data_IF_763962726347
#
_entry.id   IF_763962726347
#
_cell.length_a   1.000
_cell.length_b   1.000
_cell.length_c   1.000
_cell.angle_alpha   90.00
_cell.angle_beta   90.00
_cell.angle_gamma   90.00
#
_symmetry.space_group_name_H-M   'P 1'
#
loop_
_entity.id
_entity.type
_entity.pdbx_description
1 polymer ?
#
# COMPACT_ATOMS: atom_id res chain seq x y z
N UNK A 1 34.64 -13.71 -6.79
CA UNK A 1 33.44 -14.27 -7.30
C UNK A 1 32.64 -13.98 -7.97
N UNK A 2 31.77 -13.35 -8.80
CA UNK A 2 30.76 -12.70 -9.30
C UNK A 2 29.54 -14.27 -9.05
N UNK A 3 28.50 -13.69 -8.19
CA UNK A 3 27.53 -14.95 -8.25
C UNK A 3 27.16 -14.76 -9.72
N UNK A 4 26.82 -15.67 -10.20
CA UNK A 4 26.06 -15.90 -11.47
C UNK A 4 24.38 -15.25 -11.11
N UNK A 5 24.23 -14.40 -11.40
CA UNK A 5 22.85 -13.82 -11.60
C UNK A 5 22.07 -14.98 -11.98
N UNK A 6 20.74 -15.70 -11.69
CA UNK A 6 20.19 -16.52 -11.84
C UNK A 6 19.01 -15.78 -12.81
N UNK A 7 19.08 -15.51 -14.04
CA UNK A 7 17.67 -14.86 -15.05
C UNK A 7 16.77 -14.74 -14.32
N UNK A 8 15.92 -14.48 -13.86
CA UNK A 8 14.84 -14.15 -14.25
C UNK A 8 13.85 -14.53 -15.45
N UNK A 9 12.66 -15.34 -15.57
CA UNK A 9 11.68 -15.54 -16.38
C UNK A 9 11.24 -13.78 -16.94
N UNK A 10 11.31 -13.79 -18.10
CA UNK A 10 10.96 -12.58 -18.24
C UNK A 10 9.61 -12.34 -19.26
N UNK A 11 8.64 -11.28 -18.99
CA UNK A 11 7.03 -11.43 -18.71
C UNK A 11 6.90 -9.70 -20.02
N UNK A 12 6.75 -9.67 -21.18
CA UNK A 12 6.30 -8.74 -21.83
C UNK A 12 4.83 -8.22 -21.65
N UNK A 13 4.56 -7.05 -21.21
CA UNK A 13 3.07 -6.46 -21.59
C UNK A 13 2.95 -5.78 -22.34
N UNK A 14 2.49 -5.74 -24.16
CA UNK A 14 2.51 -5.43 -25.39
C UNK A 14 1.44 -4.65 -25.66
N UNK A 15 1.53 -3.78 -26.14
CA UNK A 15 0.68 -2.87 -26.87
C UNK A 15 0.79 -1.75 -27.42
N UNK A 16 -0.45 -0.99 -28.43
CA UNK A 16 -0.24 -0.24 -29.40
C UNK A 16 -1.49 1.09 -29.83
N UNK A 17 -1.64 2.18 -30.53
CA UNK A 17 -2.20 2.54 -30.61
C UNK A 17 -2.37 2.34 -32.57
N UNK A 18 -3.26 2.75 -33.18
CA UNK A 18 -3.67 2.56 -34.80
C UNK A 18 -1.96 2.96 -35.39
N UNK A 19 -1.06 3.48 -35.03
CA UNK A 19 -0.35 4.41 -35.77
C UNK A 19 1.06 2.91 -35.32
N UNK A 20 0.81 1.96 -34.49
CA UNK A 20 2.06 1.83 -33.83
C UNK A 20 1.76 -0.17 -34.37
N UNK A 21 0.45 -0.24 -34.51
CA UNK A 21 0.07 -1.75 -34.82
C UNK A 21 1.39 -2.73 -35.06
N UNK A 22 0.66 -2.53 -36.30
CA UNK A 22 2.05 -3.09 -37.38
C UNK A 22 3.52 -3.39 -36.44
N UNK A 23 4.20 -2.33 -36.14
CA UNK A 23 5.47 -2.75 -35.55
C UNK A 23 5.44 -3.39 -34.24
N UNK A 24 4.18 -3.31 -33.61
CA UNK A 24 3.86 -4.02 -32.45
C UNK A 24 3.68 -5.48 -32.88
N UNK A 25 3.24 -5.59 -33.32
CA UNK A 25 2.77 -7.64 -33.95
C UNK A 25 4.37 -7.89 -34.78
N UNK A 26 4.94 -7.22 -35.22
CA UNK A 26 6.01 -7.66 -35.04
C UNK A 26 7.38 -8.16 -34.71
N UNK A 27 7.11 -7.20 -33.58
CA UNK A 27 8.14 -7.54 -32.38
C UNK A 27 7.24 -8.53 -31.19
N UNK A 28 6.35 -8.38 -31.31
CA UNK A 28 5.52 -9.36 -30.79
C UNK A 28 6.32 -10.92 -31.08
N UNK A 29 5.65 -11.33 -32.25
CA UNK A 29 6.53 -12.01 -33.08
C UNK A 29 7.94 -12.84 -32.48
N UNK A 30 8.54 -11.61 -32.84
CA UNK A 30 10.22 -11.54 -32.36
C UNK A 30 10.16 -12.28 -31.18
N UNK A 31 9.55 -11.50 -30.29
CA UNK A 31 9.33 -11.67 -28.25
C UNK A 31 8.90 -13.62 -28.31
N UNK A 32 8.20 -13.83 -29.17
CA UNK A 32 7.47 -15.75 -28.82
C UNK A 32 8.92 -16.24 -29.29
N UNK A 33 9.43 -15.72 -30.83
CA UNK A 33 10.41 -16.38 -31.46
C UNK A 33 11.64 -16.72 -30.19
N UNK A 34 11.80 -15.79 -29.35
CA UNK A 34 12.59 -15.51 -28.33
C UNK A 34 12.09 -16.81 -26.89
N UNK A 35 11.12 -17.73 -27.19
CA UNK A 35 10.23 -18.07 -26.06
C UNK A 35 10.33 -17.04 -24.68
N UNK A 36 10.25 -15.77 -25.39
CA UNK A 36 9.92 -14.90 -24.25
C UNK A 36 7.62 -14.45 -23.88
N UNK A 37 7.51 -14.74 -22.47
CA UNK A 37 5.84 -14.88 -22.38
C UNK A 37 5.97 -13.30 -23.08
N UNK A 38 4.95 -13.21 -23.67
CA UNK A 38 4.29 -12.16 -23.60
C UNK A 38 2.14 -12.22 -23.96
N UNK A 39 2.68 -11.10 -22.92
CA UNK A 39 0.55 -10.41 -22.85
C UNK A 39 0.12 -9.37 -23.92
N UNK A 40 -0.66 -9.76 -24.87
CA UNK A 40 -0.49 -8.48 -25.61
C UNK A 40 -1.76 -7.89 -25.63
N UNK A 41 -2.08 -6.42 -24.80
CA UNK A 41 -2.82 -6.10 -25.32
C UNK A 41 -4.26 -5.33 -26.39
N UNK A 42 -3.50 -5.88 -27.41
CA UNK A 42 -3.95 -5.22 -28.61
C UNK A 42 -3.84 -4.05 -28.94
N UNK A 43 -4.89 -3.30 -29.53
CA UNK A 43 -4.73 -2.00 -30.00
C UNK A 43 -5.63 -1.24 -29.22
N UNK A 44 -5.55 0.16 -29.08
CA UNK A 44 -6.53 1.31 -28.61
C UNK A 44 -5.72 2.41 -28.47
N UNK A 45 -6.73 3.13 -28.10
CA UNK A 45 -6.38 5.00 -27.86
C UNK A 45 -4.76 4.90 -27.03
N UNK A 46 -4.03 5.69 -27.79
CA UNK A 46 -2.59 6.17 -27.29
C UNK A 46 -2.33 6.49 -25.35
N UNK A 47 -3.05 6.81 -24.51
CA UNK A 47 -3.04 7.26 -23.57
C UNK A 47 -3.56 5.73 -22.94
N UNK A 48 -4.96 5.59 -22.96
CA UNK A 48 -5.50 3.87 -22.58
C UNK A 48 -4.37 2.96 -22.82
N UNK A 49 -3.96 2.63 -24.10
CA UNK A 49 -2.57 1.71 -23.54
C UNK A 49 -1.45 1.90 -22.83
N UNK A 50 -1.15 3.11 -23.03
CA UNK A 50 0.05 3.47 -22.14
C UNK A 50 -0.52 3.50 -21.13
N UNK A 51 -1.47 4.01 -20.70
CA UNK A 51 -1.74 3.25 -18.98
C UNK A 51 -2.32 2.07 -18.38
N UNK A 52 -2.33 1.28 -19.03
CA UNK A 52 -2.95 -0.45 -18.80
C UNK A 52 -1.45 -0.56 -18.62
N UNK A 53 -0.57 -0.64 -19.74
CA UNK A 53 0.78 -1.13 -19.71
C UNK A 53 1.74 -0.22 -18.41
N UNK A 54 1.54 0.98 -18.18
CA UNK A 54 2.21 1.65 -17.02
C UNK A 54 1.73 0.42 -15.87
N UNK A 55 0.34 0.64 -15.93
CA UNK A 55 -0.21 -0.21 -14.31
C UNK A 55 -0.25 -1.25 -13.87
N UNK A 56 0.44 -2.39 -15.22
CA UNK A 56 0.45 -3.75 -15.15
C UNK A 56 1.85 -3.82 -14.73
N UNK A 57 2.55 -2.59 -15.13
CA UNK A 57 4.38 -3.33 -14.85
C UNK A 57 4.71 -2.65 -13.60
N UNK A 58 3.93 -1.64 -13.55
CA UNK A 58 3.99 -1.08 -11.58
C UNK A 58 3.66 -1.95 -10.27
N UNK A 59 2.74 -2.48 -11.20
CA UNK A 59 1.75 -3.71 -10.16
C UNK A 59 2.66 -4.66 -10.05
N UNK A 60 3.12 -5.23 -11.11
CA UNK A 60 4.53 -6.78 -10.96
C UNK A 60 5.47 -6.55 -10.30
N UNK A 61 6.07 -4.90 -10.58
CA UNK A 61 7.22 -5.14 -9.38
C UNK A 61 6.93 -5.46 -8.10
N UNK A 62 5.44 -5.24 -7.36
CA UNK A 62 5.11 -5.57 -6.39
C UNK A 62 4.42 -6.81 -5.73
N UNK A 63 4.09 -7.52 -6.60
CA UNK A 63 3.19 -8.81 -6.66
C UNK A 63 4.13 -9.83 -6.80
N UNK A 64 4.90 -9.90 -7.58
CA UNK A 64 5.82 -11.38 -8.02
C UNK A 64 7.06 -11.35 -8.50
N UNK A 65 8.30 -11.27 -7.27
CA UNK A 65 9.70 -10.65 -7.25
C UNK A 65 10.21 -11.91 -8.35
N UNK A 66 9.97 -13.14 -8.64
CA UNK A 66 10.37 -13.97 -9.51
C UNK A 66 10.55 -13.92 -11.13
N UNK A 67 9.83 -13.40 -11.28
CA UNK A 67 9.13 -13.36 -12.89
C UNK A 67 9.50 -11.58 -12.97
N UNK A 68 10.55 -11.36 -13.75
CA UNK A 68 10.84 -10.04 -14.36
C UNK A 68 9.56 -9.20 -14.97
N UNK A 69 9.06 -7.95 -15.32
CA UNK A 69 8.10 -7.84 -16.27
C UNK A 69 8.52 -6.50 -16.21
N UNK A 70 8.08 -6.25 -17.70
CA UNK A 70 8.64 -5.17 -18.72
C UNK A 70 7.21 -4.73 -19.95
N UNK A 71 7.41 -3.72 -20.23
CA UNK A 71 6.53 -3.31 -21.41
C UNK A 71 6.73 -3.03 -22.67
N UNK A 72 6.41 -3.46 -23.77
CA UNK A 72 6.56 -2.77 -24.83
C UNK A 72 5.04 -1.82 -25.50
N UNK A 73 5.28 -0.82 -25.84
CA UNK A 73 4.33 0.24 -26.31
C UNK A 73 4.74 0.97 -28.14
N UNK A 74 3.87 0.76 -28.72
CA UNK A 74 3.77 1.59 -30.40
C UNK A 74 3.23 2.20 -30.10
N UNK A 75 3.31 3.53 -31.04
CA UNK A 75 2.32 4.57 -31.61
C UNK A 75 3.34 5.27 -32.53
N UNK A 76 2.43 6.51 -33.52
CA UNK A 76 2.97 7.27 -34.84
C UNK A 76 4.39 7.95 -33.96
N UNK A 77 4.85 8.39 -32.52
CA UNK A 77 5.95 9.00 -32.30
C UNK A 77 6.35 7.99 -31.33
N UNK A 78 5.86 7.20 -30.45
CA UNK A 78 6.33 6.76 -29.23
C UNK A 78 6.59 7.26 -28.30
N UNK A 79 6.25 8.95 -28.68
CA UNK A 79 6.46 9.44 -27.30
C UNK A 79 5.06 9.99 -26.16
N UNK A 80 3.96 9.87 -26.91
CA UNK A 80 2.70 9.67 -26.48
C UNK A 80 2.25 8.72 -25.29
N UNK A 81 2.34 8.20 -25.75
CA UNK A 81 1.92 6.15 -24.88
C UNK A 81 3.28 6.48 -23.53
N UNK A 82 4.78 6.62 -23.84
CA UNK A 82 5.68 6.81 -22.89
C UNK A 82 5.29 7.54 -22.04
N UNK A 83 4.53 8.77 -21.94
CA UNK A 83 4.10 9.83 -20.84
C UNK A 83 3.04 8.75 -20.28
N UNK A 84 2.49 8.60 -20.72
CA UNK A 84 1.24 7.69 -20.02
C UNK A 84 1.74 6.66 -18.87
N UNK A 85 2.48 5.95 -19.98
CA UNK A 85 3.23 4.77 -19.09
C UNK A 85 3.74 5.08 -17.93
N UNK A 86 4.51 6.52 -18.32
CA UNK A 86 5.31 7.04 -16.66
C UNK A 86 4.38 7.79 -15.62
N UNK A 87 3.34 7.48 -15.54
CA UNK A 87 2.25 8.40 -14.73
C UNK A 87 2.44 7.17 -13.30
N UNK A 88 2.81 5.84 -13.90
CA UNK A 88 2.58 4.70 -12.72
C UNK A 88 4.21 4.82 -11.99
N UNK A 89 3.85 4.70 -10.48
CA UNK A 89 5.21 4.45 -9.97
C UNK A 89 5.80 3.18 -10.07
N UNK A 90 7.10 3.68 -10.57
CA UNK A 90 8.25 2.73 -10.77
C UNK A 90 8.42 2.33 -11.89
N UNK A 91 7.38 3.35 -13.00
CA UNK A 91 7.72 2.61 -14.55
C UNK A 91 8.76 4.01 -14.91
N UNK A 92 9.27 3.27 -15.89
CA UNK A 92 10.28 4.52 -16.64
C UNK A 92 10.08 4.20 -17.85
N UNK A 93 9.61 4.59 -18.77
CA UNK A 93 9.21 4.26 -20.24
C UNK A 93 9.82 5.08 -20.89
N UNK A 94 10.55 4.57 -21.94
CA UNK A 94 11.54 5.82 -23.04
C UNK A 94 11.36 5.55 -24.31
N UNK A 95 10.83 6.40 -25.27
CA UNK A 95 10.78 6.36 -26.67
C UNK A 95 12.18 5.86 -26.97
N UNK A 96 12.99 4.60 -28.25
CA UNK A 96 14.32 4.42 -28.76
C UNK A 96 13.55 4.29 -30.29
N UNK A 97 14.40 4.92 -31.19
CA UNK A 97 14.28 5.01 -32.46
C UNK A 97 15.53 4.01 -33.03
N UNK A 98 16.79 4.15 -31.85
CA UNK A 98 17.62 3.62 -32.73
C UNK A 98 18.16 2.47 -31.48
N UNK A 99 19.10 1.59 -31.49
CA UNK A 99 19.50 0.74 -31.00
C UNK A 99 20.54 1.31 -29.75
N UNK A 100 21.43 2.33 -30.43
CA UNK A 100 22.16 3.27 -29.02
C UNK A 100 21.09 4.29 -27.92
N UNK A 101 20.24 4.40 -28.22
CA UNK A 101 19.09 5.15 -27.61
C UNK A 101 18.51 4.03 -26.44
N UNK A 102 18.02 2.67 -27.21
CA UNK A 102 17.74 1.84 -26.07
C UNK A 102 19.16 1.24 -25.34
N UNK A 103 20.02 1.45 -26.05
CA UNK A 103 21.13 0.83 -24.55
C UNK A 103 21.51 2.01 -23.46
N UNK A 104 21.77 3.02 -24.26
CA UNK A 104 21.37 4.32 -23.05
C UNK A 104 20.51 4.20 -22.37
N UNK A 105 18.95 4.47 -22.72
CA UNK A 105 17.67 3.75 -21.81
C UNK A 105 18.00 2.93 -20.87
N UNK A 106 18.64 2.04 -21.16
CA UNK A 106 18.76 1.03 -19.80
C UNK A 106 20.03 1.26 -19.54
N UNK A 107 21.25 1.39 -19.92
CA UNK A 107 22.26 1.49 -18.97
C UNK A 107 22.29 3.06 -17.91
N UNK A 108 21.45 3.95 -18.69
CA UNK A 108 20.97 5.26 -17.52
C UNK A 108 20.09 5.21 -16.48
N UNK A 109 19.23 4.90 -17.19
CA UNK A 109 17.55 4.64 -16.81
C UNK A 109 17.12 3.77 -15.79
N UNK A 110 17.64 2.81 -16.35
CA UNK A 110 16.99 1.47 -15.86
C UNK A 110 15.88 1.17 -16.49
N UNK A 111 15.77 1.95 -17.80
CA UNK A 111 13.77 1.67 -18.05
C UNK A 111 13.51 0.66 -18.62
N UNK A 112 12.09 -0.15 -17.96
CA UNK A 112 11.60 -1.13 -17.90
C UNK A 112 10.08 -1.32 -18.65
N UNK A 113 9.57 0.25 -19.38
CA UNK A 113 8.67 0.08 -20.09
C UNK A 113 10.08 1.12 -21.97
N UNK A 114 9.78 -0.19 -22.93
CA UNK A 114 10.07 0.27 -24.65
C UNK A 114 9.05 0.98 -24.90
N UNK A 115 8.98 2.30 -25.43
CA UNK A 115 8.65 2.93 -26.79
C UNK A 115 8.85 3.03 -27.89
N UNK A 116 8.36 2.66 -28.63
CA UNK A 116 8.66 2.85 -30.60
C UNK A 116 7.93 3.47 -31.01
N UNK A 117 8.27 3.80 -32.18
CA UNK A 117 7.76 4.83 -33.23
C UNK A 117 7.40 4.36 -34.62
N UNK A 118 6.15 4.21 -34.97
CA UNK A 118 5.54 3.04 -36.46
C UNK A 118 5.41 4.09 -37.38
N UNK A 119 5.83 5.52 -37.01
CA UNK A 119 6.41 6.72 -38.25
C UNK A 119 7.77 6.72 -38.29
N UNK A 120 8.46 6.48 -37.20
CA UNK A 120 10.17 6.87 -37.68
C UNK A 120 10.85 5.52 -37.44
N UNK A 121 10.36 4.03 -37.13
CA UNK A 121 11.56 2.96 -37.12
C UNK A 121 11.11 2.27 -38.10
N UNK A 122 11.66 1.45 -39.08
CA UNK A 122 11.46 0.35 -39.45
C UNK A 122 11.57 -0.97 -39.00
N UNK A 123 10.69 -1.37 -39.53
CA UNK A 123 10.58 -3.26 -38.56
C UNK A 123 12.08 -3.52 -38.08
N UNK A 124 12.90 -3.62 -39.00
CA UNK A 124 14.51 -4.02 -38.85
C UNK A 124 14.76 -3.22 -38.16
N UNK A 125 14.98 -1.86 -37.81
CA UNK A 125 15.75 -1.44 -36.46
C UNK A 125 14.65 -1.42 -35.38
N UNK A 126 13.69 -1.63 -35.59
CA UNK A 126 13.20 -2.01 -34.29
C UNK A 126 13.19 -3.18 -33.35
N UNK A 127 13.34 -4.29 -34.20
CA UNK A 127 14.15 -5.36 -33.84
C UNK A 127 15.06 -5.48 -33.07
N UNK A 128 16.00 -4.37 -33.66
CA UNK A 128 17.43 -4.37 -33.07
C UNK A 128 17.19 -3.44 -31.77
N UNK A 129 16.50 -2.32 -31.89
CA UNK A 129 16.19 -1.61 -30.91
C UNK A 129 15.78 -2.21 -29.57
N UNK A 130 14.62 -3.72 -29.91
CA UNK A 130 13.90 -4.09 -28.84
C UNK A 130 15.19 -5.55 -28.35
N UNK A 131 15.29 -5.81 -28.90
CA UNK A 131 16.77 -6.64 -28.46
C UNK A 131 17.77 -6.08 -27.97
N UNK A 132 18.35 -4.72 -28.14
CA UNK A 132 19.04 -4.25 -27.37
C UNK A 132 18.85 -3.76 -26.30
N UNK A 133 17.33 -3.35 -26.03
CA UNK A 133 16.99 -3.06 -24.98
C UNK A 133 16.56 -4.72 -24.36
N UNK A 134 16.46 -5.48 -24.47
CA UNK A 134 16.42 -6.63 -23.24
C UNK A 134 17.47 -7.23 -22.92
N UNK A 135 18.20 -7.27 -23.91
CA UNK A 135 19.78 -7.35 -23.56
C UNK A 135 20.80 -6.80 -22.69
N UNK A 136 20.40 -5.27 -22.78
CA UNK A 136 21.42 -3.99 -21.92
C UNK A 136 21.74 -4.37 -20.44
N UNK A 137 22.28 -4.53 -19.31
CA UNK A 137 22.25 -4.37 -18.10
C UNK A 137 22.06 -3.22 -17.61
N UNK A 138 21.91 -2.58 -16.62
CA UNK A 138 21.92 -1.44 -16.23
C UNK A 138 23.09 -1.16 -15.89
N UNK A 139 23.65 0.27 -15.82
CA UNK A 139 25.11 0.59 -15.14
C UNK A 139 26.02 -0.09 -16.45
N UNK A 140 25.53 -1.06 -17.40
CA UNK A 140 26.82 -1.15 -18.56
C UNK A 140 27.02 0.15 -19.24
N UNK A 141 28.03 -0.24 -19.81
CA UNK A 141 28.92 0.72 -21.05
C UNK A 141 28.51 0.62 -22.05
N UNK A 142 27.78 2.06 -22.65
CA UNK A 142 26.72 2.31 -23.83
C UNK A 142 27.49 4.09 -24.22
N UNK A 143 27.25 3.98 -25.50
CA UNK A 143 27.22 5.18 -25.96
C UNK A 143 27.45 6.42 -25.31
N UNK A 144 26.78 6.89 -24.55
CA UNK A 144 27.39 8.06 -23.82
C UNK A 144 27.96 7.76 -22.83
N UNK A 145 28.44 6.58 -22.52
CA UNK A 145 29.95 6.42 -21.67
C UNK A 145 31.16 6.52 -22.58
N UNK A 146 30.80 6.84 -24.00
CA UNK A 146 32.18 6.37 -25.10
C UNK A 146 31.99 5.08 -24.95
N UNK A 147 31.22 4.24 -24.47
CA UNK A 147 31.28 2.77 -24.36
C UNK A 147 32.15 2.19 -23.37
N UNK A 148 32.31 2.56 -22.72
CA UNK A 148 33.81 2.58 -21.49
C UNK A 148 32.69 2.16 -20.39
N UNK A 149 33.31 1.48 -19.26
CA UNK A 149 32.61 1.18 -17.69
C UNK A 149 32.57 2.61 -17.08
N UNK A 150 31.53 2.82 -16.51
CA UNK A 150 30.96 4.18 -15.82
C UNK A 150 32.34 4.20 -14.71
N UNK A 151 32.71 5.70 -14.83
CA UNK A 151 33.75 6.23 -13.36
C UNK A 151 32.76 5.78 -12.28
N UNK A 152 33.76 5.25 -11.27
CA UNK A 152 33.12 4.78 -10.07
C UNK A 152 32.20 5.67 -9.59
N UNK A 153 32.01 6.87 -9.06
CA UNK A 153 31.44 8.28 -8.96
C UNK A 153 30.07 8.14 -9.34
N UNK A 154 30.13 7.50 -11.03
CA UNK A 154 28.52 7.80 -11.83
C UNK A 154 27.90 7.19 -11.83
N UNK A 155 28.79 5.61 -11.44
CA UNK A 155 28.05 3.97 -11.03
C UNK A 155 26.93 4.16 -10.11
N UNK A 156 27.64 4.58 -9.16
CA UNK A 156 26.91 5.11 -7.91
C UNK A 156 26.13 5.64 -7.60
N UNK A 157 25.84 6.93 -8.40
CA UNK A 157 25.15 7.89 -8.64
C UNK A 157 24.32 7.56 -9.67
N UNK A 158 24.25 6.52 -10.93
CA UNK A 158 23.24 5.56 -11.19
C UNK A 158 22.43 4.63 -10.23
N UNK A 159 23.11 4.22 -8.96
CA UNK A 159 23.17 2.86 -8.73
C UNK A 159 22.03 3.52 -7.22
N UNK A 160 22.03 5.07 -7.03
CA UNK A 160 21.32 5.49 -5.98
C UNK A 160 20.09 6.38 -6.77
N UNK A 161 20.25 6.47 -8.02
CA UNK A 161 19.31 7.68 -8.58
C UNK A 161 18.03 7.00 -9.22
N UNK A 162 17.56 5.14 -8.90
CA UNK A 162 16.54 4.45 -9.28
C UNK A 162 16.08 4.64 -8.08
N UNK A 163 16.59 4.80 -6.45
CA UNK A 163 15.70 4.65 -5.29
C UNK A 163 15.21 6.35 -4.93
N UNK A 164 16.33 7.05 -5.43
CA UNK A 164 15.59 8.82 -5.19
C UNK A 164 14.27 9.28 -6.40
N UNK A 165 14.74 8.72 -7.71
CA UNK A 165 13.40 8.97 -8.78
C UNK A 165 12.70 8.26 -8.14
N UNK A 166 12.45 7.43 -7.36
CA UNK A 166 10.95 6.15 -7.30
C UNK A 166 10.52 7.55 -6.03
N UNK A 167 11.24 8.60 -5.22
CA UNK A 167 10.71 9.48 -4.22
C UNK A 167 10.26 11.01 -4.51
N UNK A 168 10.54 11.00 -6.02
CA UNK A 168 9.75 12.11 -6.78
C UNK A 168 8.72 12.13 -7.15
N UNK A 169 7.91 12.76 -6.30
CA UNK A 169 6.38 13.14 -6.35
C UNK A 169 5.80 12.37 -5.46
N UNK A 170 6.67 11.90 -4.17
CA UNK A 170 5.62 11.01 -3.12
C UNK A 170 6.03 12.07 -2.04
N UNK A 171 6.91 13.13 -2.05
CA UNK A 171 7.96 14.23 -0.99
C UNK A 171 6.72 14.74 -1.07
N UNK A 172 5.75 14.98 0.35
CA UNK A 172 5.32 15.91 0.73
C UNK A 172 6.46 17.04 1.20
N UNK A 173 6.60 18.52 0.77
CA UNK A 173 7.11 19.19 1.43
C UNK A 173 7.37 18.90 2.38
N UNK A 174 8.75 19.06 3.63
CA UNK A 174 9.06 18.99 4.60
C UNK A 174 9.10 20.19 5.65
N UNK A 175 7.72 20.47 6.49
CA UNK A 175 7.75 21.47 7.30
C UNK A 175 9.06 21.13 8.10
N UNK A 176 9.61 22.14 7.91
CA UNK A 176 10.55 22.53 9.42
C UNK A 176 10.23 21.61 10.49
N UNK A 177 10.67 20.98 10.92
CA UNK A 177 10.64 20.64 12.42
C UNK A 177 10.89 18.96 12.70
N UNK A 178 12.11 19.08 13.11
CA UNK A 178 12.85 17.46 12.63
C UNK A 178 11.77 16.29 13.55
N UNK A 179 11.57 15.34 13.35
CA UNK A 179 11.47 14.29 14.16
C UNK A 179 10.90 12.57 12.91
N UNK A 180 11.82 11.75 13.46
CA UNK A 180 11.84 10.90 12.68
C UNK A 180 10.58 10.03 12.48
N UNK A 181 10.00 10.04 11.42
CA UNK A 181 8.71 9.55 11.25
C UNK A 181 8.75 8.21 10.40
N UNK A 182 8.00 7.46 10.63
CA UNK A 182 7.67 5.83 9.88
C UNK A 182 6.86 5.86 8.68
N UNK A 183 6.83 5.06 7.47
CA UNK A 183 6.27 5.11 6.62
C UNK A 183 5.03 5.61 6.54
N UNK A 184 4.15 6.33 5.35
CA UNK A 184 3.10 7.08 5.21
C UNK A 184 2.43 7.56 5.98
N UNK A 185 2.11 8.78 5.73
CA UNK A 185 1.07 9.65 6.02
C UNK A 185 -0.81 9.38 5.64
N UNK A 186 -1.23 8.14 6.07
CA UNK A 186 -2.01 7.59 5.79
C UNK A 186 -3.10 8.80 6.73
N UNK A 187 -3.67 9.87 5.77
CA UNK A 187 -4.79 10.56 6.46
C UNK A 187 -5.52 10.50 7.38
N UNK A 188 -6.45 9.25 7.38
CA UNK A 188 -7.19 8.30 8.54
C UNK A 188 -6.55 8.23 9.75
N UNK A 189 -4.83 7.91 9.66
CA UNK A 189 -4.02 7.81 10.89
C UNK A 189 -3.46 8.84 11.46
N UNK A 190 -3.26 10.23 10.67
CA UNK A 190 -3.42 11.57 11.11
C UNK A 190 -4.27 11.99 12.36
N UNK A 191 -5.83 11.56 11.38
CA UNK A 191 -7.03 11.98 12.09
C UNK A 191 -7.35 10.65 13.54
N UNK A 192 -6.27 9.99 13.23
CA UNK A 192 -6.12 9.14 14.48
C UNK A 192 -5.65 8.96 15.57
N UNK A 193 -4.01 10.02 15.06
CA UNK A 193 -3.08 10.10 15.97
C UNK A 193 -3.50 11.72 16.88
N UNK A 194 -4.00 12.35 16.39
CA UNK A 194 -4.11 14.01 17.17
C UNK A 194 -5.35 13.68 17.75
N UNK A 195 -6.13 12.51 18.58
CA UNK A 195 -7.11 12.15 19.23
C UNK A 195 -6.61 12.53 20.56
N UNK A 196 -7.27 13.40 21.40
CA UNK A 196 -7.19 13.67 22.88
C UNK A 196 -8.26 13.05 23.56
N UNK A 197 -8.04 12.18 24.19
CA UNK A 197 -8.96 11.18 24.87
C UNK A 197 -8.87 12.09 26.35
N UNK A 198 -9.98 12.61 26.69
CA UNK A 198 -10.24 13.19 27.85
C UNK A 198 -10.59 11.81 29.08
N UNK A 199 -9.97 12.10 30.44
CA UNK A 199 -10.25 11.04 31.63
C UNK A 199 -11.37 11.28 31.96
N UNK A 200 -12.65 9.35 32.03
CA UNK A 200 -13.65 9.65 32.86
C UNK A 200 -13.93 9.28 33.96
N UNK A 201 -14.27 10.17 35.04
CA UNK A 201 -14.05 10.69 36.48
C UNK A 201 -14.55 9.47 37.18
N UNK A 202 -15.70 9.01 36.56
CA UNK A 202 -16.60 8.08 37.33
C UNK A 202 -15.80 6.66 37.61
N UNK A 203 -14.94 6.45 36.12
CA UNK A 203 -14.06 5.12 35.89
C UNK A 203 -12.62 5.32 35.91
N UNK A 204 -11.84 4.70 37.27
CA UNK A 204 -10.78 4.40 37.36
C UNK A 204 -9.91 3.68 35.82
N UNK A 205 -9.06 4.89 35.31
CA UNK A 205 -8.54 4.10 33.85
C UNK A 205 -8.92 4.30 32.50
N UNK A 206 -9.80 4.62 32.65
CA UNK A 206 -10.74 4.98 31.56
C UNK A 206 -10.90 6.56 31.06
N UNK A 207 -10.84 6.78 29.83
CA UNK A 207 -11.08 7.38 29.04
C UNK A 207 -11.49 7.91 27.92
N UNK A 208 -11.94 8.27 26.86
CA UNK A 208 -12.68 8.49 25.91
C UNK A 208 -12.68 9.86 25.35
N UNK A 209 -12.69 9.91 23.94
CA UNK A 209 -13.05 10.57 22.76
C UNK A 209 -14.40 10.59 22.41
N UNK A 210 -15.05 11.56 22.39
CA UNK A 210 -16.42 11.90 21.33
C UNK A 210 -16.23 12.31 19.57
N UNK A 211 -16.61 11.52 19.09
CA UNK A 211 -16.11 11.79 17.35
C UNK A 211 -17.57 12.00 16.91
N UNK A 212 -18.69 11.83 17.15
CA UNK A 212 -19.79 12.22 16.56
C UNK A 212 -20.79 12.59 17.85
N UNK A 213 -21.88 13.20 18.14
CA UNK A 213 -23.04 13.74 19.13
C UNK A 213 -24.39 12.58 19.03
N UNK A 214 -25.07 12.48 17.30
CA UNK A 214 -25.84 11.93 17.36
C UNK A 214 -26.36 10.95 16.19
N UNK A 215 -26.34 9.69 16.06
CA UNK A 215 -26.19 8.84 17.27
C UNK A 215 -24.94 9.25 18.52
N UNK A 216 -24.44 9.16 19.43
CA UNK A 216 -23.29 9.46 19.80
C UNK A 216 -22.21 8.47 19.89
N UNK A 217 -21.22 8.89 19.60
CA UNK A 217 -20.26 7.68 19.48
C UNK A 217 -18.90 8.37 19.92
N UNK A 218 -18.16 7.34 20.75
CA UNK A 218 -16.67 7.77 21.26
C UNK A 218 -15.58 6.55 20.86
N UNK A 219 -14.29 7.12 20.94
CA UNK A 219 -13.71 5.99 21.13
C UNK A 219 -13.04 5.89 22.43
N UNK A 220 -13.14 4.81 23.36
CA UNK A 220 -12.88 4.75 24.80
C UNK A 220 -11.71 3.94 25.05
N UNK A 221 -11.03 4.10 26.36
CA UNK A 221 -9.43 3.43 26.56
C UNK A 221 -10.25 3.04 27.83
N UNK A 222 -9.06 2.00 28.02
CA UNK A 222 -8.88 1.84 29.62
C UNK A 222 -7.24 1.20 29.79
N UNK A 223 -6.83 1.13 30.89
CA UNK A 223 -5.74 0.94 31.07
C UNK A 223 -5.91 -1.00 31.29
N UNK A 224 -4.73 -1.80 31.58
CA UNK A 224 -4.78 -2.92 31.66
C UNK A 224 -4.97 -3.09 33.04
N UNK A 225 -6.36 -4.43 33.62
CA UNK A 225 -6.69 -4.29 34.97
C UNK A 225 -7.61 -3.62 35.71
N UNK A 226 -8.14 -2.08 35.05
CA UNK A 226 -9.19 -1.86 34.97
C UNK A 226 -10.20 -2.48 35.15
N UNK A 227 -10.84 -2.09 35.94
CA UNK A 227 -12.64 -3.09 36.16
C UNK A 227 -14.08 -1.69 36.40
N UNK A 228 -14.69 -2.07 35.24
CA UNK A 228 -16.09 -1.40 35.11
C UNK A 228 -17.22 -2.23 36.44
N UNK A 229 -17.50 -2.15 37.42
CA UNK A 229 -17.73 -2.39 38.42
C UNK A 229 -19.77 -2.91 37.52
N UNK A 230 -20.63 -3.83 38.07
CA UNK A 230 -21.96 -4.00 37.47
C UNK A 230 -22.58 -2.96 37.37
N UNK A 231 -22.90 -2.23 36.13
CA UNK A 231 -23.75 -0.99 35.96
C UNK A 231 -25.13 -1.40 34.50
N UNK A 232 -25.76 -0.30 34.63
CA UNK A 232 -26.54 0.10 33.52
C UNK A 232 -26.71 0.84 32.69
N UNK A 233 -26.78 1.32 31.65
CA UNK A 233 -27.25 2.46 30.40
C UNK A 233 -29.09 2.37 30.37
N UNK A 234 -29.10 3.64 30.44
CA UNK A 234 -30.41 4.02 29.97
C UNK A 234 -30.86 3.40 28.40
N UNK A 235 -29.94 3.95 27.42
CA UNK A 235 -29.59 3.35 26.08
C UNK A 235 -28.88 2.33 25.72
N UNK A 236 -29.79 1.20 24.39
CA UNK A 236 -28.52 0.00 24.22
C UNK A 236 -27.26 0.94 23.68
N UNK A 237 -26.24 0.01 23.56
CA UNK A 237 -25.05 0.24 22.76
C UNK A 237 -23.79 -0.83 22.45
N UNK A 238 -23.48 -0.32 20.87
CA UNK A 238 -22.93 -1.42 20.33
C UNK A 238 -21.26 -0.65 20.36
N UNK A 239 -20.61 -2.07 20.80
CA UNK A 239 -19.10 -1.64 20.56
C UNK A 239 -18.22 -3.21 19.56
N UNK A 240 -16.99 -2.30 18.92
CA UNK A 240 -16.29 -3.16 18.55
C UNK A 240 -14.88 -3.04 19.24
N UNK A 241 -14.08 -3.86 19.94
CA UNK A 241 -12.74 -4.16 19.90
C UNK A 241 -11.50 -3.52 18.90
N UNK A 242 -10.83 -2.53 19.18
CA UNK A 242 -9.64 -2.13 18.26
C UNK A 242 -8.51 -2.48 18.59
N UNK A 243 -8.28 -2.59 20.06
CA UNK A 243 -6.75 -2.72 20.38
C UNK A 243 -7.27 -3.77 21.68
N UNK A 244 -6.12 -4.71 22.47
CA UNK A 244 -5.77 -5.35 23.52
C UNK A 244 -7.48 -6.25 23.64
N UNK A 245 -7.87 -6.97 25.09
CA UNK A 245 -8.90 -7.82 25.50
C UNK A 245 -9.68 -7.55 26.66
N UNK A 246 -11.00 -7.43 26.85
CA UNK A 246 -11.75 -7.54 27.79
C UNK A 246 -12.63 -8.27 28.00
N UNK A 247 -13.21 -8.70 29.37
CA UNK A 247 -14.55 -9.63 29.96
C UNK A 247 -15.72 -8.96 29.92
N UNK A 248 -16.76 -9.48 29.42
CA UNK A 248 -18.11 -8.48 29.75
C UNK A 248 -18.89 -9.76 30.27
N UNK A 249 -19.21 -9.68 31.49
CA UNK A 249 -20.39 -10.52 32.25
C UNK A 249 -21.54 -9.84 32.19
N UNK A 250 -22.53 -10.04 31.54
CA UNK A 250 -23.58 -9.52 31.37
C UNK A 250 -24.59 -10.58 32.74
N UNK A 251 -24.74 -9.72 33.66
CA UNK A 251 -25.26 -10.60 34.63
C UNK A 251 -26.89 -11.03 34.50
N UNK A 252 -27.23 -9.78 34.15
CA UNK A 252 -28.92 -9.92 33.45
C UNK A 252 -29.33 -11.15 32.68
N UNK A 253 -28.70 -11.85 31.68
CA UNK A 253 -28.33 -12.70 31.26
C UNK A 253 -27.61 -14.21 31.53
N UNK A 254 -26.69 -13.92 32.46
CA UNK A 254 -25.60 -14.98 32.92
C UNK A 254 -24.76 -15.34 31.78
N UNK A 255 -24.56 -14.36 31.26
CA UNK A 255 -23.63 -14.66 29.98
C UNK A 255 -22.06 -13.56 30.10
N UNK A 256 -21.26 -14.67 29.57
CA UNK A 256 -20.09 -14.26 29.59
C UNK A 256 -19.36 -14.02 28.15
N UNK A 257 -18.61 -13.17 27.84
CA UNK A 257 -18.13 -12.79 26.56
C UNK A 257 -16.54 -12.93 26.98
N UNK A 258 -15.90 -13.11 26.43
CA UNK A 258 -14.11 -12.71 26.06
C UNK A 258 -13.98 -12.21 24.79
N UNK A 259 -13.66 -10.96 24.98
CA UNK A 259 -13.66 -9.99 23.33
C UNK A 259 -12.53 -9.63 23.26
N UNK A 260 -11.59 -9.74 21.98
CA UNK A 260 -10.57 -9.35 21.81
C UNK A 260 -10.76 -8.34 19.95
N UNK A 261 -9.61 -8.10 19.69
CA UNK A 261 -9.98 -7.10 18.39
C UNK A 261 -10.35 -7.65 17.36
N UNK A 262 -11.78 -6.85 17.19
CA UNK A 262 -12.30 -7.14 16.09
C UNK A 262 -13.55 -7.38 16.46
N UNK A 263 -13.76 -8.42 17.73
CA UNK A 263 -14.46 -8.02 18.65
C UNK A 263 -16.22 -7.38 18.21
N UNK A 264 -17.14 -7.84 18.10
CA UNK A 264 -18.73 -6.93 18.79
C UNK A 264 -19.07 -7.57 19.44
N UNK A 265 -19.97 -6.81 20.52
CA UNK A 265 -21.10 -6.81 21.66
C UNK A 265 -21.81 -5.63 21.56
N UNK A 266 -23.34 -6.09 21.52
CA UNK A 266 -24.34 -5.50 21.45
C UNK A 266 -25.10 -5.30 22.92
N UNK A 267 -24.92 -4.60 24.18
CA UNK A 267 -25.68 -4.27 25.20
C UNK A 267 -26.77 -3.66 25.69
N UNK A 268 -28.27 -4.68 25.34
CA UNK A 268 -29.39 -3.95 25.30
C UNK A 268 -29.44 -3.40 26.70
N UNK A 269 -30.20 -1.82 26.46
CA UNK A 269 -30.37 -0.91 27.26
C UNK A 269 -31.40 -1.51 28.56
N UNK A 270 -30.76 -1.21 29.64
CA UNK A 270 -31.14 -2.26 30.98
C UNK A 270 -30.35 -3.35 31.04
N UNK A 271 -29.52 -3.97 30.56
CA UNK A 271 -28.94 -4.38 30.85
C UNK A 271 -27.50 -4.56 31.89
N UNK A 272 -27.46 -5.31 33.04
CA UNK A 272 -27.08 -5.01 34.20
C UNK A 272 -25.18 -5.97 33.53
N UNK A 273 -24.09 -5.01 33.13
CA UNK A 273 -23.58 -5.79 32.76
C UNK A 273 -21.61 -5.08 34.06
N UNK A 274 -20.54 -6.36 34.20
CA UNK A 274 -19.46 -6.15 34.91
C UNK A 274 -18.69 -6.39 33.78
N UNK A 275 -17.30 -5.69 33.86
CA UNK A 275 -16.38 -5.70 32.72
C UNK A 275 -14.65 -5.54 33.46
N UNK A 276 -13.96 -6.60 32.81
CA UNK A 276 -12.75 -6.15 33.78
C UNK A 276 -11.53 -6.24 31.91
N UNK A 277 -10.83 -5.48 32.46
CA UNK A 277 -10.00 -5.33 30.67
C UNK A 277 -8.55 -5.87 31.46
N UNK A 278 -8.36 -7.14 30.43
CA UNK A 278 -7.26 -7.95 30.33
C UNK A 278 -5.48 -7.18 30.45
N UNK A 279 -5.96 -6.54 29.13
CA UNK A 279 -4.71 -5.38 28.65
C UNK A 279 -5.33 -4.08 28.89
N UNK A 280 -4.36 -3.23 27.79
CA UNK A 280 -4.54 -1.66 27.44
C UNK A 280 -5.66 -2.32 26.23
N UNK A 281 -6.66 -1.82 26.53
CA UNK A 281 -7.88 -1.98 25.75
C UNK A 281 -8.73 -0.10 25.31
N UNK A 282 -8.70 -0.59 23.84
CA UNK A 282 -9.15 0.39 22.96
C UNK A 282 -10.45 0.06 21.99
N UNK A 283 -11.96 0.76 22.40
CA UNK A 283 -13.03 0.27 21.78
C UNK A 283 -13.65 1.27 21.08
N UNK A 284 -14.50 1.20 20.04
CA UNK A 284 -15.77 2.06 19.46
C UNK A 284 -16.65 2.07 20.18
N UNK A 285 -17.10 2.74 20.70
CA UNK A 285 -18.77 2.68 21.35
C UNK A 285 -19.38 3.86 20.63
N UNK A 286 -20.81 3.20 20.52
CA UNK A 286 -21.88 3.97 19.95
C UNK A 286 -22.89 3.56 20.57
N UNK A 287 -23.94 5.04 20.66
CA UNK A 287 -25.31 4.59 21.51
C UNK A 287 -25.77 5.87 21.11
N UNK A 288 -27.47 5.50 21.14
CA UNK A 288 -28.30 6.30 20.86
C UNK A 288 -28.65 7.19 22.82
N UNK A 289 -28.58 8.92 22.25
CA UNK A 289 -28.88 10.33 23.19
C UNK A 289 -27.70 9.95 24.35
N UNK A 290 -28.13 10.63 25.17
CA UNK A 290 -27.13 11.24 26.35
C UNK A 290 -26.38 9.86 27.05
N UNK A 291 -24.90 9.83 27.22
CA UNK A 291 -24.42 9.01 27.76
C UNK A 291 -24.81 8.93 29.21
N UNK A 292 -25.20 8.15 29.97
CA UNK A 292 -25.19 7.42 31.31
C UNK A 292 -24.55 6.39 31.59
N UNK A 293 -24.63 6.12 33.00
CA UNK A 293 -24.13 5.11 33.95
C UNK A 293 -24.35 4.95 35.07
N UNK A 294 -25.23 4.03 35.28
CA UNK A 294 -25.64 3.71 36.69
C UNK A 294 -25.14 2.65 37.31
N UNK A 295 -24.13 2.72 38.47
CA UNK A 295 -23.76 1.23 39.14
C UNK A 295 -24.57 1.01 39.73
N UNK A 296 -24.71 -0.48 40.04
CA UNK A 296 -25.41 -1.21 40.75
C UNK A 296 -24.39 -2.05 41.90
N UNK A 297 -23.71 -1.75 41.56
CA UNK A 297 -22.23 -1.62 42.90
C UNK A 297 -20.95 -1.12 42.84
N UNK A 298 -19.80 -1.17 43.80
CA UNK A 298 -19.15 -0.49 44.11
C UNK A 298 -18.16 -1.53 43.47
N UNK A 299 -16.68 -0.67 43.12
CA UNK A 299 -15.59 -1.45 42.86
C UNK A 299 -15.24 -2.28 43.50
N UNK A 300 -15.10 -2.34 45.05
CA UNK A 300 -14.35 -3.16 46.09
C UNK A 300 -15.06 -4.79 45.68
N UNK A 301 -16.76 -4.51 45.25
CA UNK A 301 -17.51 -5.28 45.26
C UNK A 301 -17.49 -6.35 44.05
N UNK A 302 -17.00 -5.39 43.19
CA UNK A 302 -16.64 -5.86 41.46
C UNK A 302 -15.60 -6.62 41.97
N UNK A 303 -14.57 -6.13 42.35
CA UNK A 303 -13.10 -6.86 42.33
C UNK A 303 -12.87 -8.46 43.16
N UNK A 304 -13.68 -8.14 44.10
CA UNK A 304 -14.02 -9.91 45.03
C UNK A 304 -14.46 -10.24 43.96
N UNK A 305 -15.80 -10.10 43.41
CA UNK A 305 -16.70 -11.22 42.73
C UNK A 305 -15.51 -11.44 41.33
N UNK A 306 -14.68 -10.65 40.69
CA UNK A 306 -13.98 -11.51 39.77
C UNK A 306 -13.62 -11.69 40.70
N UNK A 307 -12.45 -12.26 41.57
CA UNK A 307 -11.53 -12.78 42.15
C UNK A 307 -12.07 -14.21 42.47
N UNK A 308 -13.01 -13.97 43.16
CA UNK A 308 -13.64 -15.19 43.57
C UNK A 308 -13.72 -16.46 41.94
N UNK A 309 -13.79 -15.70 40.94
CA UNK A 309 -14.03 -16.90 39.73
C UNK A 309 -13.05 -16.86 39.61
N UNK A 310 -11.73 -16.25 39.70
CA UNK A 310 -10.12 -17.22 39.49
C UNK A 310 -9.40 -17.95 40.13
N UNK A 311 -10.29 -18.31 41.37
CA UNK A 311 -10.23 -19.15 42.34
C UNK A 311 -10.97 -20.72 42.35
N UNK A 312 -12.12 -20.42 41.12
CA UNK A 312 -12.80 -21.57 41.02
C UNK A 312 -12.13 -22.10 39.40
#
# INVERSE_FOLDING_TARGET
>A
MAQASTKRPLKIIAGADSFGCNLKDTLISQLRALNIEVEDLGTDKYYSVGEEIGRRVSQAANSNPAVETRGLVACGTGVGVAIFANKFPGVYAATCLNPDEARNARSINNCNVLAVSGMNTTPEVAAEVLKTFLETPFRSPCPASGSNPWPDEIDQFLENSVTEMSKIGTLVPESENGGKGESGNCNLCSLVKDREFKPVEIMPGGSMTIVRESPTSAFVKFTAGSVEPAHHHTFGHDLVVLKGSKKVWNLSKGKKYDLGVGDYLFTPAGDVHRVKYLEDTEFFLKWEGQWDLTFDEDHAAANAAIDKEKGS
#
